data_IF_565167890590
#
_entry.id   IF_565167890590
#
_cell.length_a   1.000
_cell.length_b   1.000
_cell.length_c   1.000
_cell.angle_alpha   90.00
_cell.angle_beta   90.00
_cell.angle_gamma   90.00
#
_symmetry.space_group_name_H-M   'P 1'
#
loop_
_entity.id
_entity.type
_entity.pdbx_description
1 polymer ?
#
# COMPACT_ATOMS: atom_id res chain seq x y z
N UNK A 1 -28.99 -3.68 18.92
CA UNK A 1 -29.41 -2.19 18.44
C UNK A 1 -30.40 -1.74 17.11
N UNK A 2 -30.85 -0.92 17.40
CA UNK A 2 -32.17 -0.39 16.57
C UNK A 2 -31.94 -0.58 14.88
N UNK A 3 -30.62 -0.27 14.41
CA UNK A 3 -29.87 -0.45 13.19
C UNK A 3 -28.63 -1.17 12.48
N UNK A 4 -28.56 -1.42 11.64
CA UNK A 4 -27.40 -2.12 11.67
C UNK A 4 -25.77 -1.82 12.05
N UNK A 5 -25.10 -2.73 12.31
CA UNK A 5 -23.96 -1.87 12.70
C UNK A 5 -23.02 -1.60 11.85
N UNK A 6 -22.08 -0.14 12.15
CA UNK A 6 -20.99 -0.09 11.09
C UNK A 6 -20.06 -0.90 11.09
N UNK A 7 -19.19 -0.58 10.11
CA UNK A 7 -17.74 -2.28 10.36
C UNK A 7 -16.99 -1.66 11.69
N UNK A 8 -17.06 0.06 11.72
CA UNK A 8 -16.14 0.15 13.02
C UNK A 8 -16.82 -0.19 14.09
N UNK A 9 -18.68 -0.58 14.59
CA UNK A 9 -19.14 -0.89 15.34
C UNK A 9 -18.58 -2.48 15.49
N UNK A 10 -18.78 -3.11 14.38
CA UNK A 10 -18.63 -4.59 14.56
C UNK A 10 -17.09 -4.92 15.12
N UNK A 11 -15.76 -4.24 14.86
CA UNK A 11 -14.15 -4.30 14.75
C UNK A 11 -14.27 -4.29 16.41
N UNK A 12 -14.95 -2.83 17.42
CA UNK A 12 -15.02 -2.86 18.20
C UNK A 12 -15.67 -3.80 19.26
N UNK A 13 -16.49 -4.42 18.95
CA UNK A 13 -17.06 -5.78 19.40
C UNK A 13 -16.46 -6.42 19.12
N UNK A 14 -15.78 -6.63 17.73
CA UNK A 14 -14.65 -8.20 18.09
C UNK A 14 -13.71 -7.67 18.84
N UNK A 15 -13.01 -7.07 19.04
CA UNK A 15 -11.63 -6.41 20.05
C UNK A 15 -11.90 -6.55 21.82
N UNK A 16 -13.24 -5.98 22.13
CA UNK A 16 -13.90 -6.26 23.09
C UNK A 16 -13.55 -7.84 23.30
N UNK A 17 -14.43 -8.49 22.57
CA UNK A 17 -14.60 -9.92 22.32
C UNK A 17 -13.03 -10.35 23.20
N UNK A 18 -12.14 -10.41 22.44
CA UNK A 18 -11.12 -11.11 22.62
C UNK A 18 -10.24 -10.35 23.46
N UNK A 19 -10.68 -9.11 24.51
CA UNK A 19 -10.24 -8.48 25.70
C UNK A 19 -10.51 -9.69 26.92
N UNK A 20 -12.46 -9.36 26.63
CA UNK A 20 -12.88 -9.84 27.75
C UNK A 20 -13.43 -11.46 28.06
N UNK A 21 -13.60 -11.99 26.39
CA UNK A 21 -13.51 -13.32 26.77
C UNK A 21 -12.58 -14.66 25.95
N UNK A 22 -11.58 -14.03 25.56
CA UNK A 22 -10.70 -15.01 24.98
C UNK A 22 -9.42 -14.78 25.65
N UNK A 23 -9.13 -13.60 25.79
CA UNK A 23 -7.72 -13.26 26.43
C UNK A 23 -7.60 -14.33 28.09
N UNK A 24 -8.84 -14.07 28.77
CA UNK A 24 -8.67 -14.68 30.53
C UNK A 24 -8.25 -15.99 30.18
N UNK A 25 -9.08 -16.64 28.78
CA UNK A 25 -8.99 -18.16 28.51
C UNK A 25 -7.83 -18.96 28.14
N UNK A 26 -6.48 -17.66 27.77
CA UNK A 26 -5.71 -18.94 27.30
C UNK A 26 -4.45 -18.53 28.18
N UNK A 27 -4.13 -19.91 28.62
CA UNK A 27 -3.01 -20.82 29.52
C UNK A 27 -1.74 -20.29 28.89
N UNK A 28 -1.69 -20.25 27.48
CA UNK A 28 -0.16 -20.27 26.99
C UNK A 28 0.08 -18.99 26.76
N UNK A 29 0.96 -18.02 26.87
CA UNK A 29 1.70 -16.85 26.73
C UNK A 29 1.59 -16.98 25.35
N UNK A 30 2.27 -17.91 24.57
CA UNK A 30 2.65 -17.29 23.02
C UNK A 30 1.09 -17.22 22.20
N UNK A 31 0.22 -18.30 22.83
CA UNK A 31 -1.88 -17.65 22.59
C UNK A 31 -1.91 -16.22 22.70
N UNK A 32 -1.73 -15.46 24.07
CA UNK A 32 -1.75 -14.64 24.53
C UNK A 32 -1.31 -13.59 23.83
N UNK A 33 -0.06 -13.41 23.49
CA UNK A 33 1.01 -12.66 22.71
C UNK A 33 0.01 -12.45 20.93
N UNK A 34 -0.31 -13.71 21.19
CA UNK A 34 -0.93 -13.79 19.57
C UNK A 34 -2.58 -12.73 19.35
N UNK A 35 -3.31 -13.40 20.54
CA UNK A 35 -4.38 -12.36 20.49
C UNK A 35 -4.32 -11.22 20.79
N UNK A 36 -2.98 -10.55 21.16
CA UNK A 36 -2.71 -9.14 21.80
C UNK A 36 -2.59 -8.78 20.35
N UNK A 37 -1.41 -9.61 19.43
CA UNK A 37 -1.09 -9.05 18.10
C UNK A 37 -2.35 -8.71 17.59
N UNK A 38 -3.50 -9.66 17.22
CA UNK A 38 -4.95 -9.50 16.34
C UNK A 38 -5.71 -8.42 17.04
N UNK A 39 -5.28 -7.98 18.49
CA UNK A 39 -6.42 -7.01 18.23
C UNK A 39 -5.66 -5.68 18.42
N UNK A 40 -4.14 -5.46 18.20
CA UNK A 40 -3.82 -4.32 17.55
C UNK A 40 -3.82 -4.29 16.10
N UNK A 41 -3.91 -5.10 15.65
CA UNK A 41 -4.35 -4.93 13.59
C UNK A 41 -5.54 -4.74 13.94
N UNK A 42 -6.56 -5.16 14.54
CA UNK A 42 -7.87 -5.04 14.38
C UNK A 42 -8.32 -3.41 14.79
N UNK A 43 -7.40 -2.77 15.85
CA UNK A 43 -7.37 -1.08 16.37
C UNK A 43 -6.61 -0.82 15.30
N UNK A 44 -5.60 -1.31 14.59
CA UNK A 44 -5.11 0.13 13.13
C UNK A 44 -6.09 -0.32 11.72
N UNK A 45 -7.08 -1.24 12.14
CA UNK A 45 -7.78 -1.52 10.75
C UNK A 45 -8.88 -0.39 11.17
N UNK A 46 -9.34 0.08 12.40
CA UNK A 46 -10.30 1.17 12.69
C UNK A 46 -10.00 2.01 13.09
N UNK A 47 -8.29 2.56 13.00
CA UNK A 47 -7.97 3.60 12.87
C UNK A 47 -7.80 4.07 11.35
N UNK A 48 -7.84 3.21 10.31
CA UNK A 48 -7.33 3.38 9.01
C UNK A 48 -8.99 3.55 8.10
N UNK A 49 -9.92 2.50 8.85
CA UNK A 49 -11.12 3.16 8.31
C UNK A 49 -12.11 3.97 7.82
N UNK A 50 -11.78 5.60 8.56
CA UNK A 50 -12.44 6.21 8.21
C UNK A 50 -11.65 7.50 7.08
N UNK A 51 -10.28 7.24 7.10
CA UNK A 51 -9.14 7.74 5.54
C UNK A 51 -8.91 6.37 4.48
N UNK A 52 -9.49 5.61 4.74
CA UNK A 52 -8.96 4.54 3.70
C UNK A 52 -9.07 5.13 2.36
N UNK A 53 -10.31 5.23 1.72
CA UNK A 53 -10.53 5.42 0.47
C UNK A 53 -10.29 6.82 -0.05
N UNK A 54 -9.72 8.10 0.93
CA UNK A 54 -9.47 9.16 0.33
C UNK A 54 -8.06 8.44 0.02
N UNK A 55 -7.27 7.82 1.25
CA UNK A 55 -5.63 7.65 1.01
C UNK A 55 -5.95 6.59 -0.22
N UNK A 56 -6.64 6.07 -0.37
CA UNK A 56 -6.69 4.60 -1.99
C UNK A 56 -6.84 6.06 -3.36
N UNK A 57 -7.22 6.57 -3.23
CA UNK A 57 -7.47 7.84 -4.32
C UNK A 57 -6.46 8.60 -4.48
N UNK A 58 -5.81 9.12 -3.67
CA UNK A 58 -4.79 9.62 -3.35
C UNK A 58 -3.28 9.10 -4.09
N UNK A 59 -3.40 7.38 -3.44
CA UNK A 59 -2.00 6.67 -4.01
C UNK A 59 -2.33 6.34 -5.01
N UNK A 60 -3.68 5.86 -6.00
CA UNK A 60 -3.71 6.08 -7.14
C UNK A 60 -3.27 6.85 -7.84
N UNK A 61 -3.61 8.42 -7.53
CA UNK A 61 -3.36 8.99 -8.41
C UNK A 61 -1.98 9.54 -8.27
N UNK A 62 -0.93 8.93 -7.72
CA UNK A 62 -0.13 9.05 -7.86
C UNK A 62 1.06 8.29 -7.91
N UNK A 63 0.06 6.93 -8.33
CA UNK A 63 0.81 6.21 -8.98
C UNK A 63 0.86 6.34 -10.40
N UNK A 64 -0.55 7.10 -10.77
CA UNK A 64 -0.58 7.38 -12.37
C UNK A 64 0.46 8.38 -12.61
N UNK A 65 1.08 9.56 -11.89
CA UNK A 65 2.14 10.24 -12.18
C UNK A 65 3.62 9.77 -12.03
N UNK A 66 3.39 9.13 -11.08
CA UNK A 66 4.92 8.05 -10.84
C UNK A 66 5.33 7.52 -12.40
N UNK A 67 4.18 6.74 -12.46
CA UNK A 67 4.34 6.13 -13.95
C UNK A 67 4.76 6.48 -14.95
N UNK A 68 4.27 8.26 -15.18
CA UNK A 68 4.71 9.06 -16.64
C UNK A 68 5.84 9.42 -15.98
N UNK A 69 6.42 10.15 -14.80
CA UNK A 69 7.94 10.94 -14.69
C UNK A 69 8.69 10.27 -14.83
N UNK A 70 8.70 8.53 -14.38
CA UNK A 70 9.41 7.43 -14.39
C UNK A 70 9.71 6.79 -15.83
N UNK A 71 8.44 7.21 -16.72
CA UNK A 71 9.19 6.88 -18.48
C UNK A 71 9.79 8.09 -18.96
N UNK A 72 9.17 9.14 -18.60
CA UNK A 72 9.53 10.49 -18.89
C UNK A 72 11.25 10.57 -18.86
N UNK A 73 11.54 10.21 -17.50
CA UNK A 73 13.01 10.28 -17.05
C UNK A 73 14.07 9.20 -18.28
N UNK A 74 13.46 8.31 -18.47
CA UNK A 74 14.08 6.79 -19.75
C UNK A 74 13.22 7.50 -21.12
N UNK A 75 13.31 8.68 -21.50
CA UNK A 75 12.99 9.13 -22.66
C UNK A 75 13.83 8.51 -23.67
N UNK A 76 14.98 9.15 -23.75
CA UNK A 76 16.38 8.48 -24.74
C UNK A 76 16.69 7.26 -24.06
N UNK A 77 16.61 6.67 -23.50
CA UNK A 77 16.88 5.07 -23.10
C UNK A 77 15.83 4.28 -23.99
N UNK A 78 17.02 3.77 -25.07
CA UNK A 78 16.51 2.33 -25.75
C UNK A 78 16.50 1.17 -25.10
N UNK A 79 15.64 0.14 -25.07
CA UNK A 79 15.89 -1.31 -25.23
C UNK A 79 14.54 -1.78 -24.69
N UNK A 80 13.88 -3.06 -24.61
CA UNK A 80 12.90 -3.56 -24.08
C UNK A 80 12.15 -3.41 -22.77
N UNK A 81 13.29 -2.62 -21.81
CA UNK A 81 13.05 -2.79 -20.75
C UNK A 81 12.50 -0.51 -20.50
N UNK A 82 12.95 -0.06 -21.36
CA UNK A 82 12.79 1.21 -21.26
C UNK A 82 11.06 1.33 -21.74
N UNK A 83 10.73 0.43 -23.15
CA UNK A 83 10.24 0.34 -24.13
C UNK A 83 8.85 -0.08 -23.31
N UNK A 84 9.31 -0.90 -22.56
CA UNK A 84 7.89 -1.33 -21.48
C UNK A 84 7.18 -0.63 -20.76
N UNK A 85 8.30 -0.14 -19.78
CA UNK A 85 7.89 1.28 -19.34
C UNK A 85 7.10 2.58 -19.77
N UNK A 86 7.55 2.82 -21.01
CA UNK A 86 7.01 3.44 -21.77
C UNK A 86 5.31 3.00 -22.04
N UNK A 87 5.37 1.97 -22.73
CA UNK A 87 3.83 1.22 -22.55
C UNK A 87 2.61 1.55 -21.48
N UNK A 88 3.68 1.37 -20.13
CA UNK A 88 2.85 1.29 -18.61
C UNK A 88 2.68 2.95 -18.51
N UNK A 89 3.23 3.71 -18.70
CA UNK A 89 2.94 5.21 -18.58
C UNK A 89 2.13 5.30 -19.68
N UNK A 90 2.08 5.19 -21.12
CA UNK A 90 0.98 5.53 -21.89
C UNK A 90 -0.26 4.98 -21.82
N UNK A 91 -0.37 3.90 -21.11
CA UNK A 91 -1.51 2.93 -20.82
C UNK A 91 -2.29 3.32 -19.47
N UNK A 92 -1.44 2.82 -18.18
CA UNK A 92 -2.30 2.81 -17.01
C UNK A 92 -2.09 4.60 -16.25
N UNK A 93 -0.42 4.68 -16.93
CA UNK A 93 -0.20 6.43 -16.26
C UNK A 93 -0.54 7.37 -16.63
N UNK A 94 -1.31 7.31 -18.25
CA UNK A 94 -2.04 8.05 -19.16
C UNK A 94 -3.77 8.09 -18.77
N UNK A 95 -3.95 6.88 -17.67
CA UNK A 95 -5.84 7.04 -17.25
C UNK A 95 -5.91 8.12 -16.27
N UNK A 96 -7.20 8.51 -16.53
CA UNK A 96 -8.17 9.56 -15.95
C UNK A 96 -7.97 9.18 -14.28
N UNK A 97 -7.49 10.52 -13.33
CA UNK A 97 -7.34 10.36 -12.15
C UNK A 97 -8.99 9.85 -11.70
N UNK A 98 -9.26 9.03 -10.77
CA UNK A 98 -10.63 8.69 -10.09
C UNK A 98 -10.63 9.85 -8.88
N UNK A 99 -12.34 10.47 -9.53
CA UNK A 99 -12.79 11.14 -9.00
C UNK A 99 -13.33 10.74 -7.01
N UNK A 100 -13.14 11.71 -6.42
CA UNK A 100 -13.41 11.21 -4.75
C UNK A 100 -14.96 11.52 -4.74
N UNK A 101 -15.47 10.72 -4.50
CA UNK A 101 -15.77 9.15 -4.13
C UNK A 101 -15.70 7.92 -5.32
N UNK A 102 -15.12 7.24 -5.04
CA UNK A 102 -15.33 6.46 -6.76
C UNK A 102 -16.18 5.19 -6.05
N UNK A 103 -16.74 4.24 -7.25
CA UNK A 103 -16.89 2.61 -6.85
C UNK A 103 -16.19 2.30 -6.43
N UNK A 104 -16.04 1.37 -5.14
CA UNK A 104 -15.12 0.47 -3.99
C UNK A 104 -14.41 -0.42 -4.85
N UNK A 105 -15.43 -1.07 -5.90
CA UNK A 105 -14.54 -2.12 -6.56
C UNK A 105 -14.25 -1.83 -7.65
N UNK A 106 -14.16 -0.83 -8.54
CA UNK A 106 -13.46 -0.08 -9.05
C UNK A 106 -12.08 0.38 -8.31
N UNK A 107 -12.19 1.53 -8.23
CA UNK A 107 -10.87 1.39 -6.70
C UNK A 107 -10.22 0.64 -6.36
N UNK A 108 -10.53 -0.50 -6.17
CA UNK A 108 -9.90 -1.73 -5.74
C UNK A 108 -9.12 -2.17 -6.94
N UNK A 109 -9.76 -2.75 -7.76
CA UNK A 109 -9.15 -3.01 -8.97
C UNK A 109 -8.03 -2.37 -9.83
N UNK A 110 -8.16 -0.77 -9.84
CA UNK A 110 -7.53 -0.06 -10.82
C UNK A 110 -6.53 0.28 -9.40
N UNK A 111 -6.81 0.21 -8.57
CA UNK A 111 -4.92 0.46 -7.57
C UNK A 111 -4.14 -0.99 -7.69
N UNK A 112 -5.16 -2.45 -7.55
CA UNK A 112 -4.19 -3.56 -8.07
C UNK A 112 -3.41 -3.53 -9.08
N UNK A 113 -4.18 -3.21 -10.30
CA UNK A 113 -3.49 -2.84 -11.88
C UNK A 113 -2.02 -1.86 -11.84
N UNK A 114 -2.36 -0.92 -10.91
CA UNK A 114 -0.99 0.16 -11.00
C UNK A 114 0.02 -0.77 -9.82
N UNK A 115 -0.36 -0.97 -8.60
CA UNK A 115 0.28 -1.70 -7.84
C UNK A 115 1.18 -3.03 -8.66
N UNK A 116 0.74 -3.51 -9.42
CA UNK A 116 1.54 -4.57 -10.27
C UNK A 116 2.04 -3.97 -11.40
N UNK A 117 1.90 -2.75 -12.17
CA UNK A 117 3.01 -2.01 -13.28
C UNK A 117 3.82 -1.54 -12.54
N UNK A 118 3.83 -0.46 -11.01
CA UNK A 118 5.08 0.10 -10.39
C UNK A 118 5.97 -0.92 -10.17
N UNK A 119 5.47 -2.48 -9.56
CA UNK A 119 6.43 -3.49 -9.09
C UNK A 119 6.93 -3.90 -10.30
N UNK A 120 6.18 -3.87 -11.38
CA UNK A 120 6.86 -4.71 -13.00
C UNK A 120 8.17 -3.75 -13.19
N UNK A 121 7.71 -2.32 -13.27
CA UNK A 121 9.00 -0.73 -13.81
C UNK A 121 9.96 -1.57 -13.01
N UNK A 122 9.77 -1.75 -11.32
CA UNK A 122 10.83 -1.75 -10.63
C UNK A 122 11.99 -2.83 -10.67
N UNK A 123 11.02 -4.30 -11.63
CA UNK A 123 12.28 -5.46 -11.96
C UNK A 123 12.75 -5.01 -13.54
N UNK A 124 12.40 -4.01 -14.26
CA UNK A 124 12.53 -3.48 -15.54
C UNK A 124 13.93 -2.38 -15.14
N UNK A 125 14.11 -1.33 -13.90
CA UNK A 125 14.71 -0.90 -13.69
C UNK A 125 16.13 -1.43 -13.40
N UNK A 126 15.94 -2.67 -12.06
CA UNK A 126 17.02 -3.19 -11.89
C UNK A 126 17.99 -3.92 -13.08
N UNK A 127 17.16 -4.57 -14.18
CA UNK A 127 17.87 -4.75 -15.16
C UNK A 127 18.38 -3.83 -15.74
N UNK A 128 18.02 -2.76 -16.14
CA UNK A 128 18.85 -1.47 -17.02
C UNK A 128 19.76 -0.88 -15.90
N UNK A 129 19.62 -0.75 -14.39
CA UNK A 129 20.93 -0.54 -13.26
C UNK A 129 22.06 -1.26 -13.78
N UNK A 130 21.87 -2.83 -13.65
CA UNK A 130 22.67 -3.80 -13.82
C UNK A 130 23.84 -3.67 -15.12
N UNK A 131 22.61 -3.56 -16.18
CA UNK A 131 23.68 -2.58 -16.77
C UNK A 131 23.80 -1.86 -17.63
N UNK A 132 24.21 -0.14 -16.19
CA UNK A 132 25.07 0.28 -16.26
C UNK A 132 23.83 1.35 -17.05
N UNK A 133 22.60 1.78 -17.09
CA UNK A 133 22.01 2.84 -17.40
C UNK A 133 21.44 3.39 -16.17
N UNK A 134 22.25 4.91 -15.91
CA UNK A 134 22.17 5.65 -15.08
C UNK A 134 21.24 6.57 -15.00
N UNK A 135 19.98 6.66 -16.30
CA UNK A 135 18.99 7.16 -16.23
C UNK A 135 17.66 6.24 -15.21
N UNK A 136 18.35 4.95 -14.77
CA UNK A 136 17.29 4.21 -14.07
C UNK A 136 17.20 4.28 -12.71
N UNK A 137 18.53 5.14 -12.63
CA UNK A 137 18.72 5.43 -11.08
C UNK A 137 17.43 7.15 -11.02
N UNK A 138 17.52 7.74 -11.62
CA UNK A 138 16.44 8.67 -11.82
C UNK A 138 15.27 8.19 -11.70
N UNK A 139 14.93 7.29 -12.62
CA UNK A 139 13.39 6.90 -12.73
C UNK A 139 13.07 6.06 -11.91
N UNK A 140 14.49 4.97 -11.01
CA UNK A 140 14.06 4.36 -9.35
C UNK A 140 13.38 5.65 -8.07
N UNK A 141 14.54 6.65 -8.70
CA UNK A 141 14.41 7.70 -7.46
C UNK A 141 12.47 8.41 -7.37
N UNK A 142 12.15 8.28 -8.27
CA UNK A 142 10.82 8.85 -8.95
C UNK A 142 9.79 7.69 -8.08
N UNK A 143 9.88 6.89 -8.21
CA UNK A 143 9.37 5.55 -8.20
C UNK A 143 9.04 5.65 -6.55
N UNK A 144 10.43 5.51 -5.82
CA UNK A 144 10.73 5.72 -4.47
C UNK A 144 10.29 7.18 -3.34
N UNK A 145 10.33 7.73 -4.67
CA UNK A 145 9.66 9.04 -3.74
C UNK A 145 8.57 8.89 -3.83
N UNK A 146 7.54 8.53 -4.51
CA UNK A 146 5.84 7.87 -4.35
C UNK A 146 5.59 7.03 -3.39
N UNK A 147 6.52 6.01 -3.08
CA UNK A 147 6.15 5.09 -2.12
C UNK A 147 6.48 5.27 -0.94
N UNK A 148 7.45 6.49 -0.72
CA UNK A 148 7.77 6.61 0.82
C UNK A 148 6.62 7.28 1.75
N UNK A 149 5.56 8.52 1.22
CA UNK A 149 4.44 9.09 1.96
C UNK A 149 3.78 7.41 2.84
N UNK A 150 3.28 7.02 1.56
CA UNK A 150 2.43 5.70 2.20
C UNK A 150 2.65 4.91 3.18
N UNK A 151 4.26 4.59 2.86
CA UNK A 151 4.68 3.92 3.69
C UNK A 151 4.72 4.23 5.35
N UNK A 152 5.47 5.57 5.49
CA UNK A 152 5.27 6.41 6.33
C UNK A 152 3.62 6.55 6.87
N UNK A 153 2.61 6.52 6.31
CA UNK A 153 1.20 6.25 6.75
C UNK A 153 0.76 5.12 7.31
N UNK A 154 1.18 3.80 6.91
CA UNK A 154 1.08 2.62 7.39
C UNK A 154 1.78 2.25 8.48
N UNK A 155 2.73 2.84 8.75
CA UNK A 155 3.63 2.50 9.64
C UNK A 155 3.60 3.33 10.96
N UNK A 156 2.76 4.90 10.60
CA UNK A 156 2.17 5.39 12.06
C UNK A 156 0.68 4.69 12.29
N UNK A 157 0.09 4.22 11.33
CA UNK A 157 -1.20 3.81 11.95
C UNK A 157 -1.25 2.11 12.62
N UNK A 158 -0.10 1.64 12.17
CA UNK A 158 0.00 0.35 12.99
C UNK A 158 1.13 0.40 13.74
N UNK A 159 1.35 1.11 15.04
CA UNK A 159 1.98 1.57 15.99
C UNK A 159 2.66 0.01 16.17
N UNK A 160 4.02 -0.18 16.19
CA UNK A 160 4.79 -1.36 16.48
C UNK A 160 4.87 -1.18 17.89
N UNK A 161 4.37 -1.58 18.89
CA UNK A 161 3.84 -1.79 19.81
C UNK A 161 5.47 -2.73 20.39
N UNK A 162 5.95 -2.66 20.51
CA UNK A 162 7.76 -3.58 21.54
C UNK A 162 8.51 -4.09 20.60
N UNK A 163 9.51 -3.81 20.06
CA UNK A 163 10.63 -4.69 19.75
C UNK A 163 11.11 -5.26 18.96
N UNK A 164 10.44 -5.59 17.73
CA UNK A 164 10.62 -6.84 16.50
C UNK A 164 11.58 -6.03 15.18
N UNK A 165 11.99 -4.55 15.58
CA UNK A 165 13.16 -4.79 14.11
C UNK A 165 14.71 -4.84 15.31
N UNK A 166 15.17 -6.18 14.85
CA UNK A 166 16.48 -6.64 15.24
C UNK A 166 16.35 -8.13 16.23
N UNK A 167 16.07 -9.14 16.24
CA UNK A 167 16.37 -10.27 16.61
C UNK A 167 16.07 -11.20 15.69
N UNK A 168 16.51 -11.69 14.93
CA UNK A 168 16.30 -12.98 13.49
C UNK A 168 17.24 -12.36 12.78
#
# INVERSE_FOLDING_TARGET
>A
MITSPTIDDMLEGVILAVETDILPHLADAKAQASAQMMQSLLQGVRQLLPVYESSLVEEHNAMNAALRDAAAALADVSGPEADRMRERAASLGAADDLPAPADPEQTRLAHVARATAVRDCLYDLDVMQRAGIQAADESLTILRAMLTPQYLHYMATFPMQGGMLGRG
#
